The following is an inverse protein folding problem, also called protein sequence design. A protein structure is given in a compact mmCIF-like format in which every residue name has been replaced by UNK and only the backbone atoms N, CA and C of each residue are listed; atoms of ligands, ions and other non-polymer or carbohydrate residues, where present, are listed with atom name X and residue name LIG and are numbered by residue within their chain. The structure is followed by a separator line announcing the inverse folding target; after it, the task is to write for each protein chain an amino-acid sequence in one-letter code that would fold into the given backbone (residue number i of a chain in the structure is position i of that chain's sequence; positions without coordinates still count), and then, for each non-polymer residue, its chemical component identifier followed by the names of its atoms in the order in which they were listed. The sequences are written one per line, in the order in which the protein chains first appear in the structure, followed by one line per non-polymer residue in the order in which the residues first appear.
data_IF_336620439174
#
_entry.id   IF_336620439174
#
_cell.length_a   1.000
_cell.length_b   1.000
_cell.length_c   1.000
_cell.angle_alpha   90.00
_cell.angle_beta   90.00
_cell.angle_gamma   90.00
#
_symmetry.space_group_name_H-M   'P 1'
#
loop_
_entity.id
_entity.type
_entity.pdbx_description
1 polymer ?
#
# COMPACT_ATOMS: atom_id res chain seq x y z
N UNK A 1 7.74 -19.66 -16.54
CA UNK A 1 6.90 -19.23 -15.05
C UNK A 1 6.61 -17.79 -14.98
N UNK A 2 5.40 -18.27 -14.79
CA UNK A 2 4.68 -16.72 -15.13
C UNK A 2 4.23 -16.11 -13.60
N UNK A 3 4.37 -14.90 -13.47
CA UNK A 3 3.88 -14.49 -12.10
C UNK A 3 3.30 -13.10 -12.31
N UNK A 4 2.44 -12.72 -10.70
CA UNK A 4 1.58 -11.81 -10.95
C UNK A 4 1.75 -11.11 -9.30
N UNK A 5 2.23 -9.99 -9.87
CA UNK A 5 2.21 -8.82 -8.69
C UNK A 5 0.85 -8.11 -8.91
N UNK A 6 0.32 -8.21 -7.21
CA UNK A 6 -0.80 -6.76 -6.71
C UNK A 6 -0.35 -5.73 -6.68
N UNK A 7 -0.43 -4.89 -6.78
CA UNK A 7 0.71 -3.26 -6.46
C UNK A 7 -0.86 -2.66 -5.89
N UNK A 8 -0.37 -1.71 -4.72
CA UNK A 8 -1.61 -0.85 -4.42
C UNK A 8 -0.86 0.99 -4.16
N UNK A 9 -2.29 1.79 -4.38
CA UNK A 9 -1.80 3.05 -4.01
C UNK A 9 -0.81 3.36 -2.60
N UNK A 10 -0.04 4.36 -3.03
CA UNK A 10 1.05 4.30 -1.94
C UNK A 10 0.54 4.91 -0.31
N UNK A 11 -0.73 6.27 -0.28
CA UNK A 11 -1.42 6.52 -0.02
C UNK A 11 -2.07 5.81 0.52
N UNK A 12 -3.26 4.87 -0.02
CA UNK A 12 -4.00 3.91 0.29
C UNK A 12 -3.48 2.61 1.04
N UNK A 13 -2.07 2.26 1.04
CA UNK A 13 -1.41 1.31 1.81
C UNK A 13 -1.23 2.20 3.11
N UNK A 14 -0.95 3.46 3.55
CA UNK A 14 -0.37 4.07 4.68
C UNK A 14 -1.31 3.74 5.29
N UNK A 15 -2.57 4.28 4.90
CA UNK A 15 -4.29 4.64 5.15
C UNK A 15 -4.86 3.52 5.85
N UNK A 16 -4.08 2.50 5.14
CA UNK A 16 -4.65 0.90 5.63
C UNK A 16 -4.03 0.43 6.53
N UNK A 17 -3.05 0.58 6.42
CA UNK A 17 -1.73 -0.21 7.95
C UNK A 17 -2.17 0.40 9.14
N UNK A 18 -2.49 1.65 8.68
CA UNK A 18 -2.92 2.12 10.24
C UNK A 18 -3.93 1.99 10.81
N UNK A 19 -4.83 1.96 10.10
CA UNK A 19 -6.38 1.84 10.63
C UNK A 19 -6.20 0.10 10.84
N UNK A 20 -5.43 -0.82 10.17
CA UNK A 20 -5.13 -2.32 10.67
C UNK A 20 -4.15 -2.15 11.86
N UNK A 21 -3.25 -1.81 12.47
CA UNK A 21 -2.76 -1.99 13.43
C UNK A 21 -3.29 -1.23 14.72
N UNK A 22 -4.48 -0.31 14.62
CA UNK A 22 -5.30 0.36 15.73
C UNK A 22 -6.21 -0.62 15.96
N UNK A 23 -6.71 -1.77 15.11
CA UNK A 23 -7.85 -2.63 15.33
C UNK A 23 -7.42 -4.21 15.13
N UNK A 24 -6.60 -4.48 14.82
CA UNK A 24 -6.08 -5.58 14.74
C UNK A 24 -5.79 -6.11 15.69
N UNK A 25 -6.38 -7.97 16.14
CA UNK A 25 -5.98 -7.98 17.48
C UNK A 25 -5.21 -9.66 17.50
N UNK A 26 -4.23 -9.64 16.59
CA UNK A 26 -3.57 -10.13 16.13
C UNK A 26 -2.18 -10.25 16.77
N UNK A 27 -1.83 -11.44 17.21
CA UNK A 27 -0.94 -11.20 18.28
C UNK A 27 0.49 -10.70 18.25
N UNK A 28 0.96 -10.52 17.08
CA UNK A 28 2.46 -9.98 16.54
C UNK A 28 2.14 -8.37 16.33
N UNK A 29 0.54 -7.82 16.12
CA UNK A 29 0.52 -6.65 16.57
C UNK A 29 0.47 -6.02 17.75
N UNK A 30 -0.04 -7.09 18.93
CA UNK A 30 -0.28 -6.43 20.16
C UNK A 30 1.52 -6.83 20.57
N UNK A 31 2.54 -7.52 20.10
CA UNK A 31 3.60 -8.02 20.90
C UNK A 31 4.32 -6.56 20.61
N UNK A 32 5.01 -6.66 22.20
CA UNK A 32 6.41 -5.57 22.35
C UNK A 32 7.12 -5.43 21.60
N UNK A 33 7.41 -4.09 21.34
CA UNK A 33 8.68 -3.50 20.16
C UNK A 33 9.74 -3.14 20.90
N UNK A 34 10.98 -3.06 20.78
CA UNK A 34 12.39 -2.86 21.31
C UNK A 34 12.19 -1.09 20.41
N UNK A 35 12.15 -1.17 19.58
CA UNK A 35 11.78 0.50 18.66
C UNK A 35 10.70 0.87 19.38
N UNK A 36 9.96 0.27 19.84
CA UNK A 36 8.84 1.45 20.65
C UNK A 36 9.33 1.28 22.11
N UNK A 37 10.24 1.26 22.67
CA UNK A 37 10.20 1.26 23.72
C UNK A 37 9.33 0.17 24.73
N UNK A 38 9.21 -0.88 24.07
CA UNK A 38 8.71 -2.05 24.90
C UNK A 38 6.79 -1.93 24.25
N UNK A 39 6.62 -1.02 23.77
CA UNK A 39 5.37 -0.28 23.23
C UNK A 39 5.02 -1.58 22.39
N UNK A 40 3.24 -1.84 21.96
CA UNK A 40 3.12 -2.41 21.04
C UNK A 40 2.39 -1.29 19.89
N UNK A 41 2.71 -2.27 18.31
CA UNK A 41 1.96 -0.82 17.73
C UNK A 41 1.08 -0.30 17.63
N UNK A 42 0.02 -1.14 18.39
CA UNK A 42 -1.19 -0.43 18.47
C UNK A 42 -1.11 0.14 19.66
N UNK A 43 -0.85 -0.30 20.70
CA UNK A 43 -0.33 0.44 22.04
C UNK A 43 -0.28 2.06 21.60
N UNK A 44 1.13 2.06 20.47
CA UNK A 44 1.17 3.19 19.79
C UNK A 44 0.79 3.98 19.73
N UNK A 45 -0.12 3.52 18.55
CA UNK A 45 -1.14 4.49 17.79
C UNK A 45 -1.98 4.87 18.22
N UNK A 46 -2.28 4.39 19.87
CA UNK A 46 -3.42 4.91 20.84
C UNK A 46 -3.18 6.18 21.26
N UNK A 47 -2.02 6.46 21.96
CA UNK A 47 -1.21 7.13 22.58
C UNK A 47 -0.64 8.34 22.35
N UNK A 48 -0.52 7.92 20.59
CA UNK A 48 -0.32 9.49 19.75
C UNK A 48 -1.56 10.43 19.04
N UNK A 49 -1.28 11.51 18.22
CA UNK A 49 -2.24 12.01 17.81
C UNK A 49 -2.87 11.22 15.91
N UNK A 50 -3.49 11.13 15.64
CA UNK A 50 -4.05 10.45 14.50
C UNK A 50 -3.21 11.33 13.56
N UNK A 51 -2.68 12.46 13.69
CA UNK A 51 -2.10 12.85 12.14
C UNK A 51 -0.50 12.14 12.58
N UNK A 52 -0.16 12.03 13.51
CA UNK A 52 1.21 11.42 14.12
C UNK A 52 1.09 10.07 13.74
N UNK A 53 0.08 9.66 14.50
CA UNK A 53 -0.19 8.00 13.95
C UNK A 53 0.21 7.67 12.66
N UNK A 54 -0.79 8.50 11.14
CA UNK A 54 -0.74 8.09 10.05
C UNK A 54 0.56 8.33 9.33
N UNK A 55 1.36 9.12 10.02
CA UNK A 55 2.51 9.93 9.96
C UNK A 55 3.72 8.86 9.75
N UNK A 56 3.80 8.33 11.07
CA UNK A 56 4.57 7.19 11.37
C UNK A 56 4.29 6.06 10.92
N UNK A 57 3.09 5.32 10.30
CA UNK A 57 2.85 4.45 9.73
C UNK A 57 3.33 4.61 8.65
N UNK A 58 3.05 5.95 7.57
CA UNK A 58 3.72 5.52 6.33
C UNK A 58 4.68 5.49 6.39
N UNK A 59 5.61 6.16 7.39
CA UNK A 59 7.14 6.39 7.38
C UNK A 59 7.74 4.70 6.96
N UNK A 60 7.29 4.22 8.45
CA UNK A 60 7.71 2.61 8.89
C UNK A 60 7.11 1.96 7.47
N UNK A 61 5.78 2.21 6.53
CA UNK A 61 5.42 1.17 5.07
C UNK A 61 6.74 2.25 3.96
N UNK A 62 7.31 3.12 3.93
CA UNK A 62 7.87 3.23 2.85
C UNK A 62 8.89 2.56 2.66
N UNK A 63 9.43 1.66 3.22
CA UNK A 63 10.68 0.60 2.72
C UNK A 63 9.80 -0.22 1.75
N UNK A 64 8.95 -0.65 2.15
CA UNK A 64 7.90 -1.87 1.11
C UNK A 64 7.60 -1.20 0.42
N UNK A 65 6.84 -0.30 0.31
CA UNK A 65 6.42 0.81 -0.70
C UNK A 65 7.85 1.00 -2.08
N UNK A 66 8.77 1.28 -1.35
CA UNK A 66 10.03 1.26 -2.31
C UNK A 66 10.13 -0.19 -3.64
N UNK A 67 10.36 -0.80 -2.54
CA UNK A 67 10.74 -2.15 -3.08
C UNK A 67 9.76 -3.11 -4.23
N UNK A 68 8.36 -2.50 -3.49
CA UNK A 68 7.00 -2.90 -4.35
C UNK A 68 7.33 -1.83 -5.64
N UNK A 69 7.65 -0.38 -5.66
CA UNK A 69 7.93 0.11 -6.89
C UNK A 69 8.98 -0.63 -7.49
N UNK A 70 10.31 -0.63 -7.15
CA UNK A 70 11.58 -1.34 -7.83
C UNK A 70 10.86 -2.58 -8.27
N UNK A 71 9.79 -3.36 -7.78
CA UNK A 71 9.90 -4.76 -8.77
C UNK A 71 8.77 -4.21 -9.76
N UNK A 72 7.86 -3.26 -9.89
CA UNK A 72 6.90 -2.60 -10.74
C UNK A 72 7.88 -2.05 -11.69
N UNK A 73 8.99 -1.58 -11.41
CA UNK A 73 9.69 -0.68 -12.27
C UNK A 73 10.70 -1.61 -13.23
N UNK A 74 11.24 -3.11 -12.63
CA UNK A 74 11.89 -3.70 -13.59
C UNK A 74 11.03 -4.65 -13.90
N UNK A 75 10.37 -4.90 -13.80
CA UNK A 75 9.06 -6.06 -14.36
C UNK A 75 8.03 -5.62 -15.03
N UNK A 76 7.88 -4.26 -15.34
CA UNK A 76 6.25 -3.84 -16.65
C UNK A 76 6.51 -3.87 -17.63
N UNK A 77 7.40 -4.28 -18.09
CA UNK A 77 7.70 -4.59 -19.31
C UNK A 77 7.79 -6.39 -19.73
N UNK A 78 7.48 -7.14 -18.88
CA UNK A 78 7.88 -8.55 -18.82
C UNK A 78 6.71 -9.27 -19.04
N UNK A 79 6.57 -9.53 -20.42
CA UNK A 79 5.46 -10.46 -20.66
C UNK A 79 5.01 -11.29 -20.06
N UNK A 80 5.68 -11.85 -19.41
CA UNK A 80 5.77 -13.42 -17.84
C UNK A 80 5.37 -12.72 -16.28
N UNK A 81 4.90 -11.47 -16.43
CA UNK A 81 4.77 -10.47 -15.25
C UNK A 81 2.83 -10.04 -15.64
N UNK A 82 2.41 -10.37 -14.87
CA UNK A 82 1.16 -9.25 -14.80
C UNK A 82 1.50 -8.42 -13.73
N UNK A 83 0.93 -7.56 -13.80
CA UNK A 83 0.93 -5.76 -12.76
C UNK A 83 -0.72 -5.83 -12.59
N UNK A 84 -1.26 -6.14 -11.43
CA UNK A 84 -2.71 -5.28 -11.27
C UNK A 84 -2.57 -4.47 -10.06
N UNK A 85 -3.30 -3.45 -10.39
CA UNK A 85 -3.72 -2.38 -9.23
C UNK A 85 -4.72 -2.45 -8.44
N UNK A 86 -4.38 -2.75 -6.96
CA UNK A 86 -5.56 -3.30 -6.14
C UNK A 86 -6.85 -2.84 -6.35
N UNK A 87 -7.32 -1.27 -6.18
CA UNK A 87 -7.75 -0.82 -6.82
C UNK A 87 -9.18 -1.16 -7.64
N UNK A 88 -8.25 -2.16 -8.96
CA UNK A 88 -9.04 -2.57 -10.09
C UNK A 88 -10.09 -3.38 -9.64
N UNK A 89 -9.93 -4.41 -8.55
CA UNK A 89 -10.92 -5.06 -7.91
C UNK A 89 -11.94 -4.69 -7.45
N UNK A 90 -11.77 -3.81 -6.43
CA UNK A 90 -13.15 -2.63 -6.35
C UNK A 90 -13.75 -1.99 -7.47
N UNK A 91 -13.44 -1.65 -8.41
CA UNK A 91 -13.83 -0.33 -9.58
C UNK A 91 -14.44 -1.37 -10.70
N UNK A 92 -13.54 -2.80 -11.07
CA UNK A 92 -13.88 -3.52 -12.32
C UNK A 92 -14.07 -4.92 -11.81
N UNK A 93 -14.10 -5.90 -10.89
CA UNK A 93 -13.56 -7.23 -10.49
C UNK A 93 -13.81 -7.54 -11.94
N UNK A 94 -14.76 -7.52 -12.58
CA UNK A 94 -14.98 -9.00 -13.44
C UNK A 94 -13.97 -8.32 -14.62
N UNK A 95 -13.42 -7.68 -15.02
CA UNK A 95 -12.60 -7.17 -15.99
C UNK A 95 -11.16 -7.45 -15.60
N UNK A 96 -10.80 -7.36 -14.45
CA UNK A 96 -9.61 -7.77 -13.74
C UNK A 96 -9.64 -9.16 -13.40
N UNK A 97 -10.51 -9.48 -12.77
CA UNK A 97 -10.05 -11.21 -13.14
C UNK A 97 -9.98 -12.21 -14.19
N UNK A 98 -10.65 -11.02 -15.09
CA UNK A 98 -10.65 -11.82 -16.89
C UNK A 98 -9.03 -11.68 -16.89
N UNK A 99 -8.87 -10.46 -16.92
CA UNK A 99 -7.18 -10.34 -16.93
C UNK A 99 -5.99 -11.23 -16.48
N UNK A 100 -6.55 -11.50 -14.86
CA UNK A 100 -6.02 -12.39 -13.99
C UNK A 100 -5.88 -14.05 -14.63
N UNK A 101 -6.82 -14.27 -15.46
CA UNK A 101 -7.74 -15.76 -15.79
C UNK A 101 -7.12 -16.15 -16.80
N UNK A 102 -7.22 -14.79 -18.45
CA UNK A 102 -6.28 -14.93 -19.41
C UNK A 102 -4.81 -14.76 -19.57
N UNK A 103 -4.23 -14.32 -18.26
CA UNK A 103 -3.06 -14.81 -17.85
C UNK A 103 -2.29 -15.85 -17.87
N UNK A 104 -3.03 -16.51 -16.47
CA UNK A 104 -2.75 -17.75 -16.41
C UNK A 104 -3.22 -18.70 -17.52
N UNK A 105 -3.99 -18.43 -18.34
CA UNK A 105 -4.93 -19.53 -19.35
C UNK A 105 -4.06 -20.79 -19.65
N UNK A 106 -2.81 -19.61 -20.49
CA UNK A 106 -1.61 -20.65 -21.06
C UNK A 106 -1.15 -21.88 -20.41
N UNK A 107 -0.99 -21.59 -19.16
CA UNK A 107 0.17 -22.88 -17.90
C UNK A 107 -1.05 -23.44 -17.77
N UNK A 108 -2.40 -23.18 -17.75
CA UNK A 108 -3.82 -23.91 -17.66
C UNK A 108 -3.84 -25.04 -18.65
N UNK A 109 -4.03 -24.34 -19.94
CA UNK A 109 -3.82 -25.40 -21.05
C UNK A 109 -2.82 -26.10 -21.32
N UNK A 110 -1.66 -25.81 -21.07
CA UNK A 110 -0.67 -26.94 -21.20
C UNK A 110 -0.67 -27.78 -20.43
N UNK A 111 -0.85 -28.01 -19.04
CA UNK A 111 -1.76 -29.25 -18.23
C UNK A 111 -2.65 -29.53 -17.87
N UNK A 112 -3.89 -29.47 -18.65
CA UNK A 112 -4.92 -29.99 -18.70
C UNK A 112 -5.42 -30.13 -20.14
N UNK A 113 -6.60 -31.35 -20.14
CA UNK A 113 -6.67 -32.36 -21.57
C UNK A 113 -7.53 -30.64 -21.75
N UNK A 114 -7.76 -30.78 -23.54
CA UNK A 114 -8.16 -29.65 -24.40
C UNK A 114 -9.52 -29.44 -23.78
N UNK A 115 -10.33 -30.70 -23.54
CA UNK A 115 -11.76 -30.84 -23.57
C UNK A 115 -12.38 -29.64 -21.75
N UNK A 116 -10.82 -29.96 -20.76
CA UNK A 116 -10.86 -29.58 -19.43
C UNK A 116 -10.62 -28.07 -19.13
N UNK A 117 -9.92 -27.42 -20.24
CA UNK A 117 -9.24 -25.89 -19.99
C UNK A 117 -10.94 -25.07 -19.83
N UNK A 118 -11.11 -24.55 -18.91
CA UNK A 118 -11.58 -23.47 -18.52
C UNK A 118 -12.30 -22.53 -19.28
N UNK A 119 -12.65 -22.23 -19.70
CA UNK A 119 -13.55 -20.78 -20.35
C UNK A 119 -13.35 -19.38 -19.16
N UNK A 120 -12.26 -18.85 -19.58
CA UNK A 120 -12.10 -17.30 -18.87
C UNK A 120 -13.74 -16.90 -18.08
N UNK A 121 -14.46 -16.59 -19.04
CA UNK A 121 -15.99 -16.27 -19.07
C UNK A 121 -16.35 -17.17 -17.42
N UNK A 122 -16.48 -18.59 -17.57
CA UNK A 122 -17.07 -19.57 -16.79
C UNK A 122 -15.88 -19.36 -15.31
N UNK A 123 -14.78 -18.91 -15.46
CA UNK A 123 -14.08 -18.85 -14.13
C UNK A 123 -14.58 -17.33 -13.18
N UNK A 124 -14.65 -16.55 -14.22
CA UNK A 124 -15.34 -15.12 -13.59
C UNK A 124 -16.78 -15.28 -13.10
N UNK A 125 -17.31 -15.91 -13.49
CA UNK A 125 -18.47 -16.28 -12.70
C UNK A 125 -18.60 -17.34 -11.39
N UNK A 126 -17.89 -17.65 -11.32
CA UNK A 126 -17.51 -18.43 -10.50
C UNK A 126 -16.60 -17.96 -9.37
N UNK A 127 -15.92 -16.91 -9.68
CA UNK A 127 -15.84 -16.09 -8.82
C UNK A 127 -15.94 -14.70 -8.37
N UNK A 128 -17.27 -14.40 -8.53
CA UNK A 128 -18.07 -13.05 -8.61
C UNK A 128 -18.68 -12.80 -7.28
N UNK A 129 -19.11 -13.92 -6.70
CA UNK A 129 -19.54 -14.29 -5.11
C UNK A 129 -18.14 -13.51 -4.55
N UNK A 130 -16.96 -13.08 -4.49
CA UNK A 130 -15.86 -12.83 -4.02
C UNK A 130 -15.90 -11.43 -4.49
N UNK A 131 -16.26 -10.54 -5.04
CA UNK A 131 -16.87 -9.21 -5.91
C UNK A 131 -17.05 -8.58 -4.59
N UNK A 132 -16.24 -7.82 -3.57
CA UNK A 132 -16.78 -7.31 -2.40
C UNK A 132 -17.24 -5.80 -2.73
N UNK A 133 -17.44 -5.44 -4.10
CA UNK A 133 -18.20 -4.48 -4.19
C UNK A 133 -19.76 -4.66 -4.42
N UNK A 134 -20.46 -5.40 -4.99
CA UNK A 134 -21.66 -6.49 -5.35
C UNK A 134 -22.00 -6.86 -3.91
N UNK A 135 -20.73 -7.91 -3.21
CA UNK A 135 -21.36 -8.23 -2.12
C UNK A 135 -20.64 -7.96 -0.83
N UNK A 136 -20.46 -6.96 -0.69
CA UNK A 136 -20.46 -5.80 0.85
C UNK A 136 -20.03 -7.29 1.60
N UNK A 137 -19.05 -7.54 2.71
CA UNK A 137 -19.61 -8.52 3.91
C UNK A 137 -20.38 -7.86 4.87
N UNK A 138 -21.58 -8.24 5.03
CA UNK A 138 -22.16 -7.54 6.57
C UNK A 138 -21.00 -6.55 7.36
N UNK A 139 -20.72 -5.74 7.78
CA UNK A 139 -20.43 -5.27 8.76
C UNK A 139 -20.23 -6.00 10.18
N UNK A 140 -19.07 -6.38 10.15
CA UNK A 140 -19.32 -7.74 11.76
C UNK A 140 -18.42 -6.40 12.25
N UNK A 141 -18.89 -6.80 13.97
CA UNK A 141 -18.49 -5.96 14.93
C UNK A 141 -16.82 -5.82 14.95
N UNK A 142 -15.87 -6.58 14.06
CA UNK A 142 -14.92 -7.10 14.42
C UNK A 142 -14.11 -6.29 12.68
N UNK A 143 -14.88 -6.18 11.88
CA UNK A 143 -14.69 -5.20 10.64
C UNK A 143 -13.40 -4.52 10.61
N UNK A 144 -12.18 -4.73 10.61
CA UNK A 144 -11.15 -4.07 10.07
C UNK A 144 -11.35 -2.80 8.66
N UNK A 145 -12.32 -3.33 8.08
CA UNK A 145 -12.65 -2.25 6.82
C UNK A 145 -13.40 -0.97 7.33
N UNK A 146 -12.17 0.17 7.23
CA UNK A 146 -13.06 1.80 7.77
C UNK A 146 -13.89 2.14 6.43
N UNK A 147 -14.77 2.85 6.25
CA UNK A 147 -15.55 4.07 5.05
C UNK A 147 -14.36 4.41 4.74
N UNK A 148 -15.02 5.21 3.19
CA UNK A 148 -14.23 5.94 2.39
C UNK A 148 -14.37 7.06 3.08
N UNK A 149 -15.44 7.84 3.77
CA UNK A 149 -15.29 9.03 4.44
C UNK A 149 -14.13 8.71 5.58
N UNK A 150 -14.23 7.60 6.56
CA UNK A 150 -13.13 7.82 7.73
C UNK A 150 -11.75 7.63 6.96
N UNK A 151 -11.39 7.84 5.72
CA UNK A 151 -10.51 7.66 4.87
C UNK A 151 -9.79 8.52 4.67
N UNK A 152 -10.89 9.53 3.95
CA UNK A 152 -10.84 10.56 3.31
C UNK A 152 -9.85 11.92 4.71
N UNK A 153 -10.22 11.55 5.78
CA UNK A 153 -9.70 12.65 6.83
C UNK A 153 -8.16 11.72 7.19
N UNK A 154 -8.42 10.65 6.94
CA UNK A 154 -7.02 10.45 7.04
C UNK A 154 -5.30 10.73 6.28
N UNK A 155 -6.05 10.90 4.65
CA UNK A 155 -5.45 10.88 3.50
C UNK A 155 -5.29 12.53 3.77
N UNK A 156 -5.92 13.40 4.30
CA UNK A 156 -5.72 14.55 4.03
C UNK A 156 -4.38 15.06 5.53
N UNK A 157 -4.08 14.18 6.20
CA UNK A 157 -2.86 14.19 7.10
C UNK A 157 -1.63 13.99 6.24
N UNK A 158 -2.07 13.09 5.57
CA UNK A 158 -0.53 12.45 4.27
C UNK A 158 -0.17 13.81 3.52
N UNK A 159 -1.52 14.40 3.14
CA UNK A 159 -0.92 15.41 1.88
C UNK A 159 -1.52 16.59 2.54
N UNK A 160 -0.91 17.02 3.61
CA UNK A 160 -0.62 18.22 4.78
C UNK A 160 0.90 18.02 4.66
N UNK A 161 1.88 16.93 4.72
CA UNK A 161 2.99 16.87 4.65
C UNK A 161 4.01 16.81 3.43
N UNK A 162 4.65 18.47 3.35
CA UNK A 162 4.89 18.54 1.75
C UNK A 162 5.79 17.80 1.50
N UNK A 163 6.57 16.74 2.10
CA UNK A 163 7.79 16.10 1.68
C UNK A 163 7.17 14.22 1.40
N UNK A 164 6.45 14.44 2.37
CA UNK A 164 5.78 12.64 2.56
C UNK A 164 4.78 12.81 1.50
N UNK A 165 3.85 13.80 1.11
CA UNK A 165 3.60 13.92 0.09
C UNK A 165 3.74 14.16 -1.29
N UNK A 166 5.07 14.44 -1.89
CA UNK A 166 5.96 14.14 -2.37
C UNK A 166 6.50 12.90 -2.95
N UNK A 167 7.26 12.38 -2.15
CA UNK A 167 7.64 11.05 -2.63
C UNK A 167 6.15 9.92 -2.39
N UNK A 168 5.24 9.98 -1.74
CA UNK A 168 3.89 9.16 -2.19
C UNK A 168 3.39 9.61 -3.32
N UNK A 169 3.22 10.46 -3.83
CA UNK A 169 2.74 10.72 -5.23
C UNK A 169 3.92 10.14 -6.02
N UNK A 170 5.14 10.28 -6.08
CA UNK A 170 6.38 9.90 -7.02
C UNK A 170 6.55 8.07 -6.86
N UNK A 171 5.58 8.02 -5.92
CA UNK A 171 5.99 6.66 -5.66
C UNK A 171 4.58 5.97 -6.85
N UNK A 172 3.08 6.76 -6.85
CA UNK A 172 2.54 6.12 -7.23
C UNK A 172 2.79 6.77 -8.76
N UNK A 173 3.21 7.74 -9.47
CA UNK A 173 4.07 7.94 -10.51
C UNK A 173 4.65 6.44 -11.16
N UNK A 174 5.87 5.91 -10.03
CA UNK A 174 6.58 4.77 -10.54
C UNK A 174 5.52 3.77 -10.78
N UNK A 175 4.32 3.67 -10.06
CA UNK A 175 3.60 2.01 -9.94
C UNK A 175 2.41 2.65 -10.70
N UNK A 176 2.35 3.81 -11.54
CA UNK A 176 1.77 3.96 -13.33
C UNK A 176 0.51 4.45 -12.73
N UNK A 177 0.00 4.75 -11.34
CA UNK A 177 -1.33 5.10 -10.69
C UNK A 177 -1.66 6.59 -11.26
N UNK A 178 -0.53 7.78 -11.35
CA UNK A 178 -0.76 8.89 -12.19
C UNK A 178 -0.78 8.72 -13.80
N UNK A 179 -1.11 9.91 -14.61
CA UNK A 179 -0.56 9.85 -16.03
C UNK A 179 0.67 10.73 -15.88
N UNK A 180 1.99 10.37 -16.74
CA UNK A 180 3.09 11.03 -15.96
C UNK A 180 3.25 12.57 -16.86
N UNK A 181 1.57 12.89 -16.66
CA UNK A 181 1.75 14.88 -17.50
C UNK A 181 0.97 15.25 -16.55
N UNK A 182 0.89 15.02 -14.92
CA UNK A 182 -0.33 15.57 -14.19
C UNK A 182 0.95 16.96 -13.25
N UNK A 183 1.75 16.37 -13.42
CA UNK A 183 2.71 17.10 -12.45
C UNK A 183 3.08 18.33 -13.39
N UNK A 184 2.41 19.07 -13.52
CA UNK A 184 2.62 20.30 -14.20
C UNK A 184 3.58 20.59 -15.48
N UNK A 185 3.10 21.43 -16.54
CA UNK A 185 3.67 21.66 -17.85
C UNK A 185 4.80 22.75 -17.82
N UNK A 186 5.64 22.58 -17.24
CA UNK A 186 7.12 23.39 -16.92
C UNK A 186 8.16 22.45 -16.51
N UNK A 187 7.82 21.26 -16.32
CA UNK A 187 9.16 20.36 -15.90
C UNK A 187 9.89 19.31 -16.58
N UNK A 188 10.54 19.56 -17.83
CA UNK A 188 10.71 18.59 -18.58
C UNK A 188 12.03 17.85 -18.02
N UNK A 189 11.87 17.33 -16.29
CA UNK A 189 12.45 16.44 -15.53
C UNK A 189 12.03 15.18 -16.20
N UNK A 190 12.60 14.33 -17.01
CA UNK A 190 12.55 12.81 -17.19
C UNK A 190 12.14 12.82 -15.82
N UNK A 191 11.04 11.73 -15.45
CA UNK A 191 10.98 10.93 -14.66
C UNK A 191 11.83 10.19 -13.84
N UNK A 192 12.62 10.12 -13.20
CA UNK A 192 13.42 9.80 -12.20
C UNK A 192 13.32 8.44 -11.37
N UNK A 193 13.27 7.11 -11.29
CA UNK A 193 12.68 6.23 -10.42
C UNK A 193 14.04 5.68 -9.60
N UNK A 194 15.14 5.86 -9.62
CA UNK A 194 16.58 5.77 -8.89
C UNK A 194 16.41 7.08 -7.93
N UNK A 195 16.15 8.76 -8.67
CA UNK A 195 16.21 9.61 -7.90
C UNK A 195 14.96 9.79 -6.44
N UNK A 196 13.63 8.83 -6.62
CA UNK A 196 12.64 8.53 -6.15
C UNK A 196 13.08 7.99 -4.83
N UNK A 197 13.30 6.39 -5.47
CA UNK A 197 14.30 5.36 -4.50
C UNK A 197 15.04 6.06 -3.69
N UNK A 198 15.84 6.87 -4.12
CA UNK A 198 16.95 7.23 -3.23
C UNK A 198 16.60 8.60 -1.73
N UNK A 199 15.55 8.97 -2.56
CA UNK A 199 14.41 10.48 -1.36
C UNK A 199 13.71 9.63 -0.26
N UNK A 200 12.98 8.30 -0.73
CA UNK A 200 12.40 7.29 0.32
C UNK A 200 14.24 7.20 1.41
N UNK A 201 14.89 6.42 1.00
CA UNK A 201 16.00 6.10 1.41
C UNK A 201 16.15 7.14 2.54
N UNK A 202 16.97 8.57 1.88
CA UNK A 202 17.01 9.67 2.41
C UNK A 202 15.77 10.36 3.89
N UNK A 203 14.77 9.95 3.38
CA UNK A 203 13.78 10.37 4.24
C UNK A 203 13.33 9.39 5.64
N UNK A 204 13.62 8.06 5.40
CA UNK A 204 13.53 6.78 6.23
C UNK A 204 14.81 7.30 7.20
N UNK A 205 16.18 7.09 6.78
CA UNK A 205 16.83 7.22 7.20
C UNK A 205 17.11 8.96 8.39
N UNK A 206 16.33 9.95 7.90
CA UNK A 206 16.35 11.19 8.98
C UNK A 206 15.13 10.32 10.12
N UNK A 207 14.19 9.76 9.91
CA UNK A 207 13.59 9.59 10.60
C UNK A 207 13.56 8.51 11.50
N UNK A 208 14.39 7.58 11.52
CA UNK A 208 15.05 6.50 12.43
C UNK A 208 15.94 7.15 13.62
N UNK A 209 16.93 8.34 12.77
CA UNK A 209 18.00 9.02 13.31
C UNK A 209 17.88 9.80 14.27
N UNK A 210 16.07 10.69 14.16
CA UNK A 210 15.89 11.13 15.12
C UNK A 210 15.46 10.59 16.62
N UNK A 211 14.82 9.68 16.01
CA UNK A 211 14.44 8.51 17.07
C UNK A 211 15.21 7.99 18.17
N UNK A 212 16.80 8.34 17.55
CA UNK A 212 17.49 7.47 18.41
C UNK A 212 18.46 8.14 19.08
N UNK A 213 18.35 9.94 18.79
CA UNK A 213 18.71 10.75 19.23
C UNK A 213 17.78 11.25 20.58
N UNK A 214 16.82 10.68 20.98
CA UNK A 214 15.76 11.17 22.15
C UNK A 214 15.13 9.92 23.20
N UNK A 215 15.93 9.02 23.51
CA UNK A 215 15.72 7.85 24.49
C UNK A 215 14.94 8.05 25.08
N UNK A 216 14.83 9.61 26.41
CA UNK A 216 14.62 10.12 26.68
C UNK A 216 13.31 10.55 26.85
N UNK A 217 12.57 10.43 25.53
CA UNK A 217 10.99 11.09 25.66
C UNK A 217 10.03 9.81 25.96
N UNK A 218 10.49 8.53 25.49
CA UNK A 218 9.70 7.41 25.75
C UNK A 218 9.15 7.18 26.84
N UNK A 219 9.13 7.87 27.99
CA UNK A 219 8.55 8.28 29.54
C UNK A 219 8.17 9.21 29.84
N UNK A 220 6.74 9.45 28.99
CA UNK A 220 5.81 10.07 29.42
C UNK A 220 5.36 11.95 29.12
N UNK A 221 6.32 12.61 28.00
CA UNK A 221 6.42 13.56 27.55
C UNK A 221 6.40 13.42 26.36
N UNK A 222 5.38 14.04 25.07
CA UNK A 222 4.99 14.32 23.92
C UNK A 222 5.92 13.56 23.11
N UNK A 223 5.51 12.74 22.17
CA UNK A 223 6.19 12.20 20.74
C UNK A 223 6.39 13.61 20.34
N UNK A 224 7.29 14.19 19.67
CA UNK A 224 7.31 15.26 18.85
C UNK A 224 8.03 15.20 17.51
N UNK A 225 7.54 14.83 16.68
CA UNK A 225 8.21 15.22 15.42
C UNK A 225 8.18 16.30 14.97
N UNK A 226 9.67 16.16 14.31
CA UNK A 226 9.88 17.51 13.80
C UNK A 226 9.29 17.95 12.46
N UNK A 227 8.85 19.15 11.77
CA UNK A 227 8.34 19.05 10.79
C UNK A 227 9.71 19.37 9.30
N UNK A 228 9.90 17.83 9.11
CA UNK A 228 10.62 17.23 8.01
C UNK A 228 10.34 18.14 6.57
#
# INVERSE_FOLDING_TARGET
MRLRHVIREPIEVCVSGYQYHLRATEAWVLAPRAELGGASWQSFFKSVSTADGVRSECLRTLPELREAAKVFHATSAVEQVLSIRFEAFASNFSSTMRAVFNFVSPVLRARLPRAAAPDPARLVDAVSPFDLATHAPKPSKASHVSSIADKEALRSHLVGHARLRYVLLALSEVLGYLPSQEFGAASTTVFNAERVFNEVDQIVNAFWRDEEQSPSKIGGAGWHFPDL
#
